data_IF_577396083937
#
_entry.id   IF_577396083937
#
_cell.length_a   1.000
_cell.length_b   1.000
_cell.length_c   1.000
_cell.angle_alpha   90.00
_cell.angle_beta   90.00
_cell.angle_gamma   90.00
#
_symmetry.space_group_name_H-M   'P 1'
#
loop_
_entity.id
_entity.type
_entity.pdbx_description
1 polymer ?
#
# COMPACT_ATOMS: atom_id res chain seq x y z
N UNK A 1 -7.78 12.90 -13.40
CA UNK A 1 -6.83 12.40 -12.56
C UNK A 1 -5.80 11.45 -12.48
N UNK A 2 -4.95 10.67 -14.16
CA UNK A 2 -4.11 10.84 -14.47
C UNK A 2 -2.99 12.13 -14.51
N UNK A 3 -3.37 13.17 -15.17
CA UNK A 3 -2.18 14.14 -15.40
C UNK A 3 -1.76 14.48 -13.87
N UNK A 4 -2.62 14.40 -13.07
CA UNK A 4 -2.07 15.15 -11.92
C UNK A 4 -1.04 14.28 -10.96
N UNK A 5 -0.69 13.23 -11.73
CA UNK A 5 0.15 12.11 -11.18
C UNK A 5 1.70 11.89 -11.98
N UNK A 6 1.26 12.37 -13.13
CA UNK A 6 2.31 12.60 -14.58
C UNK A 6 3.24 13.92 -14.21
N UNK A 7 3.06 14.89 -13.13
CA UNK A 7 4.12 15.85 -12.84
C UNK A 7 4.59 15.40 -11.11
N UNK A 8 4.69 14.73 -10.91
CA UNK A 8 5.23 13.90 -9.76
C UNK A 8 6.25 13.74 -10.08
N UNK A 9 7.49 14.26 -9.71
CA UNK A 9 9.24 13.90 -9.73
C UNK A 9 9.23 13.51 -8.10
N UNK A 10 10.17 12.73 -8.03
CA UNK A 10 10.29 12.24 -6.73
C UNK A 10 9.95 11.51 -6.35
N UNK A 11 9.18 10.17 -6.50
CA UNK A 11 8.88 9.16 -6.36
C UNK A 11 9.41 8.12 -5.77
N UNK A 12 9.56 7.46 -4.33
CA UNK A 12 9.81 6.43 -3.78
C UNK A 12 8.88 5.19 -4.27
N UNK A 13 9.50 4.51 -4.67
CA UNK A 13 8.42 3.21 -4.54
C UNK A 13 8.59 1.64 -3.35
N UNK A 14 8.24 1.28 -2.52
CA UNK A 14 8.34 0.34 -2.05
C UNK A 14 7.27 -0.94 -1.41
N UNK A 15 7.85 -1.90 -2.15
CA UNK A 15 6.78 -3.06 -1.57
C UNK A 15 6.91 -3.73 -0.39
N UNK A 16 5.82 -4.16 0.48
CA UNK A 16 5.86 -5.07 1.84
C UNK A 16 5.23 -6.41 1.34
N UNK A 17 6.13 -7.12 1.88
CA UNK A 17 5.14 -8.68 1.71
C UNK A 17 4.06 -9.12 2.86
N UNK A 18 2.94 -9.64 2.87
CA UNK A 18 2.10 -9.68 3.94
C UNK A 18 1.86 -11.39 3.78
N UNK A 19 2.33 -11.76 5.04
CA UNK A 19 2.49 -12.93 5.74
C UNK A 19 1.22 -13.18 6.50
N UNK A 20 0.44 -15.16 6.28
CA UNK A 20 -0.26 -15.15 7.67
C UNK A 20 0.55 -15.61 8.53
N UNK A 21 0.20 -15.61 9.72
CA UNK A 21 1.18 -15.88 10.95
C UNK A 21 -0.41 -17.30 11.73
N UNK A 22 -0.15 -18.34 12.17
CA UNK A 22 1.64 -18.62 12.08
C UNK A 22 2.02 -18.75 11.08
N UNK A 23 1.13 -19.83 10.09
CA UNK A 23 1.71 -20.61 8.95
C UNK A 23 3.02 -19.78 8.02
N UNK A 24 3.02 -18.84 7.97
CA UNK A 24 4.12 -17.96 7.45
C UNK A 24 3.65 -18.07 5.23
N UNK A 25 1.70 -18.31 5.21
CA UNK A 25 1.49 -18.42 3.76
C UNK A 25 1.78 -16.84 3.29
N UNK A 26 1.93 -16.29 2.47
CA UNK A 26 2.24 -15.29 1.49
C UNK A 26 0.45 -14.89 0.87
N UNK A 27 0.20 -13.77 1.36
CA UNK A 27 -1.07 -13.31 1.25
C UNK A 27 -1.40 -12.02 0.41
N UNK A 28 -0.78 -11.44 0.06
CA UNK A 28 -0.05 -10.42 -1.03
C UNK A 28 0.94 -9.64 -0.60
N UNK A 29 0.74 -8.29 -0.95
CA UNK A 29 2.12 -7.91 -1.86
C UNK A 29 1.21 -6.10 -0.76
N UNK A 30 1.82 -5.21 -0.12
CA UNK A 30 1.47 -4.12 -0.21
C UNK A 30 2.04 -2.91 -1.16
N UNK A 31 1.97 -2.39 -1.77
CA UNK A 31 2.97 -1.65 -2.71
C UNK A 31 2.46 -0.12 -2.51
N UNK A 32 3.85 0.57 -2.07
CA UNK A 32 3.74 1.62 -1.69
C UNK A 32 4.22 2.91 -2.81
N UNK A 33 3.81 3.72 -3.28
CA UNK A 33 4.75 5.12 -3.63
C UNK A 33 4.56 6.47 -3.24
N UNK A 34 5.83 6.93 -2.01
CA UNK A 34 5.76 7.90 -1.72
C UNK A 34 6.32 8.78 -2.55
N UNK A 35 5.21 10.36 -2.22
CA UNK A 35 5.72 11.43 -3.36
C UNK A 35 6.39 12.30 -1.95
N UNK A 36 7.28 12.83 -1.96
CA UNK A 36 7.90 13.54 -0.83
C UNK A 36 7.67 14.79 -0.78
N UNK A 37 7.66 15.27 -1.82
CA UNK A 37 7.63 16.53 -2.17
C UNK A 37 5.88 16.89 -1.71
N UNK A 38 5.13 16.13 -1.93
CA UNK A 38 3.35 16.62 -1.60
C UNK A 38 3.40 15.80 -0.01
N UNK A 39 4.62 15.06 0.53
CA UNK A 39 4.03 14.60 1.66
C UNK A 39 2.97 14.06 1.75
N UNK A 40 2.94 12.75 1.08
CA UNK A 40 1.59 11.40 0.42
C UNK A 40 2.50 10.37 0.58
N UNK A 41 1.23 9.54 0.89
CA UNK A 41 1.64 7.65 0.44
C UNK A 41 0.42 7.60 -0.78
N UNK A 42 0.84 7.11 -1.96
CA UNK A 42 -0.20 5.84 -2.43
C UNK A 42 0.08 4.70 -1.98
N UNK A 43 -1.18 3.62 -1.25
CA UNK A 43 -0.53 2.75 -1.22
C UNK A 43 -1.80 1.71 -2.02
N UNK A 44 -1.51 0.28 -2.72
CA UNK A 44 -2.45 -0.61 -3.29
C UNK A 44 -1.93 -2.38 -2.16
N UNK A 45 -3.13 -2.69 -2.15
CA UNK A 45 -3.04 -4.01 -1.50
C UNK A 45 -3.26 -5.13 -2.69
N UNK A 46 -2.02 -5.68 -3.01
CA UNK A 46 -2.68 -6.71 -4.30
C UNK A 46 -2.25 -8.19 -3.97
N UNK A 47 -3.68 -9.32 -3.81
CA UNK A 47 -3.23 -10.58 -3.72
C UNK A 47 -2.92 -11.22 -4.84
N UNK A 48 -1.82 -12.70 -4.53
CA UNK A 48 -1.55 -13.44 -5.56
C UNK A 48 -2.85 -13.69 -6.43
N UNK A 49 -2.40 -14.16 -7.51
CA UNK A 49 -3.56 -14.79 -9.01
C UNK A 49 -4.34 -15.81 -8.19
N UNK A 50 -5.54 -15.32 -8.32
CA UNK A 50 -6.36 -16.68 -7.74
C UNK A 50 -7.46 -16.36 -6.29
N UNK A 51 -7.09 -15.02 -5.69
CA UNK A 51 -8.03 -14.33 -4.54
C UNK A 51 -8.32 -12.90 -5.47
N UNK A 52 -10.09 -12.88 -6.05
CA UNK A 52 -10.16 -11.82 -6.66
C UNK A 52 -10.70 -10.99 -6.25
N UNK A 53 -11.32 -11.40 -5.07
CA UNK A 53 -12.53 -10.96 -4.09
C UNK A 53 -11.99 -9.66 -3.43
N UNK A 54 -10.19 -9.17 -3.20
CA UNK A 54 -9.97 -8.10 -2.57
C UNK A 54 -9.55 -7.28 -3.48
N UNK A 55 -9.88 -6.47 -4.64
CA UNK A 55 -9.67 -5.67 -5.23
C UNK A 55 -9.89 -4.48 -4.08
N UNK A 56 -8.42 -3.88 -3.61
CA UNK A 56 -8.07 -2.74 -2.97
C UNK A 56 -8.15 -1.32 -4.28
N UNK A 57 -8.90 -0.23 -4.14
CA UNK A 57 -8.37 0.87 -4.66
C UNK A 57 -7.62 1.58 -4.30
N UNK A 58 -6.26 2.17 -4.80
CA UNK A 58 -5.19 2.87 -4.85
C UNK A 58 -5.73 3.89 -3.65
N UNK A 59 -5.21 3.85 -2.71
CA UNK A 59 -5.89 4.60 -1.58
C UNK A 59 -4.35 5.95 -1.15
N UNK A 60 -4.87 7.26 -1.13
CA UNK A 60 -3.72 8.31 -1.01
C UNK A 60 -3.99 8.85 0.54
N UNK A 61 -2.88 8.84 1.11
CA UNK A 61 -3.08 9.55 2.46
C UNK A 61 -1.48 10.15 3.04
N UNK A 62 -1.90 11.22 4.03
CA UNK A 62 -0.44 11.85 4.58
C UNK A 62 0.66 10.80 4.42
N UNK A 63 1.53 11.15 3.98
CA UNK A 63 3.06 10.42 4.45
C UNK A 63 3.62 10.67 5.82
N UNK A 64 3.98 9.15 6.71
CA UNK A 64 4.39 9.47 7.62
C UNK A 64 6.10 10.12 7.48
N UNK A 65 6.36 10.22 8.67
CA UNK A 65 8.41 10.72 8.30
C UNK A 65 9.21 9.25 8.18
N UNK A 66 8.54 7.96 8.65
CA UNK A 66 9.28 6.69 8.27
C UNK A 66 7.96 5.68 7.63
N UNK A 67 8.66 4.84 6.42
CA UNK A 67 7.72 4.28 5.64
C UNK A 67 7.14 3.42 6.60
N UNK A 68 7.95 2.51 7.46
CA UNK A 68 7.32 1.51 8.27
C UNK A 68 6.05 1.86 9.19
N UNK A 69 6.27 2.91 9.33
CA UNK A 69 4.62 3.98 10.06
C UNK A 69 3.80 3.86 8.81
N UNK A 70 3.78 4.30 7.49
CA UNK A 70 3.28 4.16 6.92
C UNK A 70 2.44 2.98 6.22
N UNK A 71 3.48 1.93 6.14
CA UNK A 71 3.05 0.52 6.00
C UNK A 71 2.11 0.28 7.08
N UNK A 72 2.71 0.12 8.49
CA UNK A 72 1.20 -0.27 9.46
C UNK A 72 0.26 0.93 9.47
N UNK A 73 -0.31 2.21 9.16
CA UNK A 73 -1.29 2.79 9.41
C UNK A 73 -2.35 2.30 7.64
N UNK A 74 -1.76 1.90 6.54
CA UNK A 74 -1.84 1.01 5.47
C UNK A 74 -2.55 -0.41 6.00
N UNK A 75 -1.92 -1.73 6.80
CA UNK A 75 -2.20 -2.52 7.36
C UNK A 75 -3.43 -2.35 7.89
N UNK A 76 -3.89 -1.23 8.93
CA UNK A 76 -4.69 -1.35 9.71
C UNK A 76 -6.22 -0.98 9.08
N UNK A 77 -5.86 -0.39 8.04
CA UNK A 77 -7.02 0.29 7.27
C UNK A 77 -6.98 -1.14 6.20
N UNK A 78 -6.33 -2.34 5.72
CA UNK A 78 -6.48 -3.21 5.35
C UNK A 78 -7.27 -4.52 5.86
N UNK A 79 -7.30 -4.59 7.58
CA UNK A 79 -7.87 -5.14 8.83
C UNK A 79 -9.42 -4.68 8.82
N UNK A 80 -9.24 -3.05 8.53
CA UNK A 80 -10.70 -2.43 8.51
C UNK A 80 -11.60 -3.00 7.95
N UNK A 81 -11.11 -3.22 6.64
CA UNK A 81 -11.55 -3.67 5.27
C UNK A 81 -11.96 -5.12 5.22
N UNK A 82 -11.42 -5.82 6.44
CA UNK A 82 -11.76 -7.33 6.19
C UNK A 82 -10.64 -8.27 5.03
N UNK A 83 -9.73 -7.09 4.68
CA UNK A 83 -8.73 -7.82 3.44
C UNK A 83 -7.49 -8.31 4.40
N UNK A 84 -6.91 -8.29 5.43
CA UNK A 84 -6.30 -9.05 6.45
C UNK A 84 -6.99 -9.38 7.42
#
# INVERSE_FOLDING_TARGET
MLQATADRSDLDYFVAQVFSTPDAIPLGYINLALDRHARQVCALYEVPLGMEDCVTQPTWFPASDDIEDSVAAFADKLDSYGAL
#
